data_IF_147679246451
#
_entry.id   IF_147679246451
#
_cell.length_a   1.000
_cell.length_b   1.000
_cell.length_c   1.000
_cell.angle_alpha   90.00
_cell.angle_beta   90.00
_cell.angle_gamma   90.00
#
_symmetry.space_group_name_H-M   'P 1'
#
loop_
_entity.id
_entity.type
_entity.pdbx_description
1 polymer ?
#
# COMPACT_ATOMS: atom_id res chain seq x y z
N UNK A 1 -0.76 -8.74 21.41
CA UNK A 1 -1.05 -7.75 20.94
C UNK A 1 -1.06 -7.12 19.48
N UNK A 2 -1.58 -6.00 18.97
CA UNK A 2 -1.39 -5.80 17.96
C UNK A 2 -0.08 -5.07 17.22
N UNK A 3 -0.01 -4.81 16.03
CA UNK A 3 0.78 -3.93 15.25
C UNK A 3 0.78 -3.11 15.57
N UNK A 4 2.09 -2.05 16.21
CA UNK A 4 2.08 -0.74 15.57
C UNK A 4 2.69 0.25 14.69
N UNK A 5 2.64 1.45 14.65
CA UNK A 5 2.57 1.95 13.81
C UNK A 5 4.38 2.01 13.26
N UNK A 6 5.49 2.05 14.64
CA UNK A 6 6.56 1.45 14.12
C UNK A 6 6.91 0.67 13.39
N UNK A 7 5.77 -0.90 13.86
CA UNK A 7 5.76 -1.97 13.05
C UNK A 7 6.03 -2.21 11.55
N UNK A 8 5.59 -0.91 11.13
CA UNK A 8 4.76 -0.89 9.63
C UNK A 8 5.52 0.02 8.78
N UNK A 9 5.64 -0.37 7.46
CA UNK A 9 6.49 0.37 6.60
C UNK A 9 5.83 0.77 5.76
N UNK A 10 4.94 1.87 4.95
CA UNK A 10 3.95 1.69 3.55
C UNK A 10 5.11 2.44 2.54
N UNK A 11 5.33 1.74 1.15
CA UNK A 11 5.76 3.24 0.48
C UNK A 11 5.31 2.65 -0.70
N UNK A 12 5.03 3.76 -1.81
CA UNK A 12 4.72 3.12 -3.14
C UNK A 12 6.00 3.17 -3.55
N UNK A 13 6.39 2.22 -4.41
CA UNK A 13 7.45 1.95 -5.45
C UNK A 13 6.71 1.27 -6.79
N UNK A 14 7.68 2.17 -7.75
CA UNK A 14 6.47 2.36 -9.10
C UNK A 14 5.04 2.79 -9.35
N UNK A 15 4.39 1.19 -9.54
CA UNK A 15 3.45 1.57 -9.43
C UNK A 15 2.42 0.14 -8.42
N UNK A 16 3.64 0.30 -7.44
CA UNK A 16 3.05 -0.67 -6.71
C UNK A 16 2.96 -0.50 -5.23
N UNK A 17 2.16 -0.84 -4.57
CA UNK A 17 1.87 -0.02 -2.90
C UNK A 17 2.82 -1.07 -2.04
N UNK A 18 3.48 -1.03 -1.56
CA UNK A 18 4.26 -2.32 -0.52
C UNK A 18 4.25 -1.90 0.98
N UNK A 19 3.74 -2.74 1.43
CA UNK A 19 3.08 -2.64 3.27
C UNK A 19 4.52 -3.98 3.84
N UNK A 20 5.12 -3.16 4.43
CA UNK A 20 5.80 -4.17 5.18
C UNK A 20 5.77 -4.62 6.49
N UNK A 21 6.20 -4.98 7.43
CA UNK A 21 5.75 -5.18 9.06
C UNK A 21 6.74 -5.80 9.49
N UNK A 22 6.61 -6.17 10.60
CA UNK A 22 7.44 -6.64 11.68
C UNK A 22 7.00 -6.89 13.02
N UNK A 23 6.10 -8.35 13.07
CA UNK A 23 5.46 -8.37 14.10
C UNK A 23 6.25 -9.68 14.98
N UNK A 24 6.58 -8.85 16.43
CA UNK A 24 7.19 -9.57 17.40
C UNK A 24 6.16 -10.58 18.16
N UNK A 25 7.11 -11.73 18.33
CA UNK A 25 5.67 -13.14 18.97
C UNK A 25 5.89 -12.72 20.71
N UNK A 26 4.77 -13.06 20.70
CA UNK A 26 4.63 -13.36 22.36
C UNK A 26 5.77 -13.86 22.87
N UNK A 27 6.52 -13.25 23.92
CA UNK A 27 7.89 -13.62 24.51
C UNK A 27 7.33 -14.52 25.68
N UNK A 28 5.82 -14.57 26.35
CA UNK A 28 5.91 -14.58 27.22
C UNK A 28 5.69 -16.78 27.46
N UNK A 29 5.49 -17.03 26.04
CA UNK A 29 5.44 -18.32 25.94
C UNK A 29 6.88 -19.06 25.24
N UNK A 30 7.71 -18.42 25.15
CA UNK A 30 9.01 -18.81 24.58
C UNK A 30 10.04 -18.45 25.03
N UNK A 31 10.21 -18.05 26.30
CA UNK A 31 11.44 -17.46 26.74
C UNK A 31 12.86 -18.72 27.02
N UNK A 32 11.77 -20.17 26.94
CA UNK A 32 12.87 -21.05 27.24
C UNK A 32 14.04 -20.44 26.18
N UNK A 33 13.66 -20.41 24.84
CA UNK A 33 14.89 -20.06 24.30
C UNK A 33 15.23 -18.87 23.56
N UNK A 34 14.90 -18.10 24.80
CA UNK A 34 15.42 -16.40 24.92
C UNK A 34 15.69 -15.81 23.57
N UNK A 35 15.35 -16.13 22.80
CA UNK A 35 15.39 -15.54 21.41
C UNK A 35 14.08 -14.63 21.08
N UNK A 36 14.24 -13.47 20.69
CA UNK A 36 12.91 -12.93 20.37
C UNK A 36 13.00 -13.28 19.07
N UNK A 37 11.32 -13.77 18.62
CA UNK A 37 11.13 -14.36 17.51
C UNK A 37 10.42 -12.86 16.64
N UNK A 38 10.49 -12.87 15.19
CA UNK A 38 10.16 -11.38 15.16
C UNK A 38 9.80 -11.83 13.29
N UNK A 39 8.18 -11.17 13.15
CA UNK A 39 7.91 -12.21 11.80
C UNK A 39 8.14 -11.00 10.82
N UNK A 40 8.16 -11.07 10.05
CA UNK A 40 8.16 -10.40 8.56
C UNK A 40 7.51 -10.53 7.93
N UNK A 41 6.47 -9.58 7.14
CA UNK A 41 5.90 -10.02 6.33
C UNK A 41 5.56 -8.35 5.18
N UNK A 42 5.73 -8.86 3.79
CA UNK A 42 5.44 -7.91 3.07
C UNK A 42 4.02 -8.44 1.77
N UNK A 43 3.33 -7.12 2.21
CA UNK A 43 2.11 -7.16 0.92
C UNK A 43 2.67 -6.48 -0.24
N UNK A 44 2.44 -7.25 -1.45
CA UNK A 44 2.42 -5.99 -2.25
C UNK A 44 1.08 -5.43 -3.03
N UNK A 45 0.76 -4.74 -3.65
CA UNK A 45 -0.83 -4.53 -4.14
C UNK A 45 -0.17 -3.59 -5.65
N UNK A 46 -0.63 -3.89 -7.06
CA UNK A 46 -0.48 -3.37 -7.91
C UNK A 46 -1.43 -1.99 -7.90
N UNK A 47 -1.12 -1.14 -8.56
CA UNK A 47 -2.13 0.31 -8.50
C UNK A 47 -2.62 0.39 -9.46
N UNK A 48 -3.37 0.69 -9.89
CA UNK A 48 -4.11 0.38 -11.55
C UNK A 48 -3.73 2.42 -11.82
N UNK A 49 -3.26 2.58 -12.89
CA UNK A 49 -2.91 3.34 -13.81
C UNK A 49 -4.00 4.68 -13.24
N UNK A 50 -2.99 5.67 -12.91
CA UNK A 50 -4.19 6.93 -12.19
C UNK A 50 -4.32 6.75 -10.79
N UNK A 51 -4.38 5.80 -10.35
CA UNK A 51 -4.42 5.67 -8.53
C UNK A 51 -3.88 6.46 -7.59
N UNK A 52 -4.31 7.15 -6.77
CA UNK A 52 -3.79 7.70 -6.08
C UNK A 52 -3.74 7.43 -4.39
N UNK A 53 -2.61 7.20 -3.85
CA UNK A 53 -3.01 7.00 -2.23
C UNK A 53 -2.53 7.90 -2.09
N UNK A 54 -3.73 8.52 -0.95
CA UNK A 54 -4.13 9.28 -0.42
C UNK A 54 -3.51 9.52 1.24
N UNK A 55 -3.50 8.40 2.12
CA UNK A 55 -3.10 8.13 3.12
C UNK A 55 -3.05 6.36 3.65
N UNK A 56 -2.85 6.56 5.12
CA UNK A 56 -2.99 5.31 5.82
C UNK A 56 -3.37 5.95 7.05
N UNK A 57 -3.80 4.95 7.90
CA UNK A 57 -4.55 4.68 9.12
C UNK A 57 -4.22 3.48 9.73
N UNK A 58 -4.05 3.31 11.11
CA UNK A 58 -4.32 2.04 11.87
C UNK A 58 -4.71 2.88 13.11
N UNK A 59 -5.66 1.39 13.29
CA UNK A 59 -6.34 1.60 14.03
C UNK A 59 -6.81 0.22 14.64
N UNK A 60 -6.47 0.05 15.66
CA UNK A 60 -7.01 -1.26 16.81
C UNK A 60 -6.48 -2.35 15.97
N UNK A 61 -5.41 -2.24 15.41
CA UNK A 61 -4.73 -3.22 14.77
C UNK A 61 -5.07 -3.43 12.91
N UNK A 62 -6.31 -2.59 12.59
CA UNK A 62 -6.42 -2.89 11.06
C UNK A 62 -6.21 -1.86 10.40
N UNK A 63 -4.91 -1.64 9.49
CA UNK A 63 -4.33 -0.77 8.75
C UNK A 63 -5.33 -0.50 7.43
N UNK A 64 -5.86 1.09 7.29
CA UNK A 64 -6.63 1.15 6.34
C UNK A 64 -5.67 2.16 5.60
N UNK A 65 -6.05 1.71 4.03
CA UNK A 65 -4.76 2.67 2.81
C UNK A 65 -6.13 3.53 1.92
N UNK A 66 -6.04 4.48 2.54
CA UNK A 66 -7.28 5.46 1.67
C UNK A 66 -6.50 5.92 0.06
N UNK A 67 -7.30 5.09 -1.18
CA UNK A 67 -7.25 4.92 -2.50
C UNK A 67 -8.39 6.20 -3.07
N UNK A 68 -7.64 6.81 -4.12
CA UNK A 68 -8.41 7.94 -5.12
C UNK A 68 -7.89 7.72 -6.40
N UNK A 69 -9.13 7.42 -7.36
CA UNK A 69 -8.58 7.35 -8.50
C UNK A 69 -9.51 8.44 -8.99
N UNK A 70 -8.82 9.35 -9.83
CA UNK A 70 -9.42 10.45 -10.02
C UNK A 70 -10.06 10.08 -11.57
N UNK A 71 -11.15 10.63 -11.88
CA UNK A 71 -11.23 10.09 -13.66
C UNK A 71 -10.39 11.12 -14.63
N UNK A 72 -10.25 10.09 -15.79
CA UNK A 72 -9.48 11.01 -17.17
C UNK A 72 -10.04 11.60 -17.57
N UNK A 73 -9.22 12.88 -17.71
CA UNK A 73 -9.20 13.74 -18.10
C UNK A 73 -10.01 13.13 -19.44
N UNK A 74 -11.25 13.86 -20.13
CA UNK A 74 -12.02 13.47 -21.38
C UNK A 74 -11.74 14.11 -22.10
N UNK A 75 -10.33 14.49 -23.14
CA UNK A 75 -9.62 15.35 -24.07
C UNK A 75 -10.67 14.95 -25.20
N UNK A 76 -11.09 15.83 -26.00
CA UNK A 76 -11.90 15.50 -27.17
C UNK A 76 -11.04 16.27 -28.11
N UNK A 77 -10.75 15.59 -29.08
CA UNK A 77 -9.73 16.42 -30.36
C UNK A 77 -10.76 16.30 -31.50
N UNK A 78 -10.69 17.49 -32.19
CA UNK A 78 -11.07 17.39 -33.14
C UNK A 78 -10.14 17.53 -34.51
N UNK A 79 -10.61 16.81 -35.73
CA UNK A 79 -9.50 15.90 -36.29
C UNK A 79 -10.12 16.92 -37.48
N UNK A 80 -9.51 17.97 -38.78
CA UNK A 80 -9.93 18.49 -39.72
C UNK A 80 -9.73 16.97 -40.65
N UNK A 81 -10.68 17.43 -41.62
CA UNK A 81 -10.75 16.42 -42.56
C UNK A 81 -10.32 17.17 -43.87
N UNK A 82 -9.32 16.42 -44.28
CA UNK A 82 -8.69 17.17 -45.79
C UNK A 82 -9.13 16.36 -47.26
N UNK A 83 -9.88 17.28 -48.06
CA UNK A 83 -10.50 17.05 -48.78
C UNK A 83 -9.91 17.05 -50.74
N UNK A 84 -9.86 15.91 -50.85
CA UNK A 84 -8.69 16.02 -52.16
C UNK A 84 -10.46 15.55 -53.16
N UNK A 85 -9.62 16.09 -54.95
CA UNK A 85 -10.55 15.63 -55.56
C UNK A 85 -10.02 14.79 -56.38
#
# INVERSE_FOLDING_TARGET
EGITRDQLDVTIEENQLVIRGRQQEDKARQYIHRGIAARHFQRTFVLAEGMLVLGADLKNGLLSIDLARPEPERVVKTIAINEHE
#
